data_IF_736961795503
#
_entry.id   IF_736961795503
#
_cell.length_a   1.000
_cell.length_b   1.000
_cell.length_c   1.000
_cell.angle_alpha   90.00
_cell.angle_beta   90.00
_cell.angle_gamma   90.00
#
_symmetry.space_group_name_H-M   'P 1'
#
loop_
_entity.id
_entity.type
_entity.pdbx_description
1 polymer ?
#
# COMPACT_ATOMS: atom_id res chain seq x y z
N UNK A 1 8.29 -30.90 -14.65
CA UNK A 1 6.72 -31.20 -14.57
C UNK A 1 6.01 -29.48 -15.04
N UNK A 2 5.94 -29.18 -15.93
CA UNK A 2 5.36 -28.40 -16.39
C UNK A 2 3.60 -27.70 -15.52
N UNK A 3 3.60 -26.81 -15.42
CA UNK A 3 2.03 -26.10 -14.92
C UNK A 3 0.72 -26.86 -15.53
N UNK A 4 1.07 -26.95 -16.84
CA UNK A 4 0.01 -27.88 -17.58
C UNK A 4 0.02 -29.31 -17.91
N UNK A 5 1.01 -29.94 -17.94
CA UNK A 5 0.96 -31.43 -17.59
C UNK A 5 0.47 -31.51 -16.09
N UNK A 6 0.76 -31.32 -15.07
CA UNK A 6 0.51 -31.62 -13.88
C UNK A 6 -1.37 -31.08 -13.98
N UNK A 7 -2.04 -30.50 -14.50
CA UNK A 7 -3.17 -30.16 -14.43
C UNK A 7 -4.53 -31.13 -15.56
N UNK A 8 -3.85 -31.42 -16.08
CA UNK A 8 -4.09 -31.87 -17.70
C UNK A 8 -3.10 -33.33 -17.90
N UNK A 9 -2.34 -34.06 -16.96
CA UNK A 9 -1.81 -35.13 -17.23
C UNK A 9 -1.48 -35.21 -18.67
N UNK A 10 -1.52 -34.65 -19.82
CA UNK A 10 -0.23 -34.71 -20.95
C UNK A 10 -0.13 -34.01 -21.17
N UNK A 11 1.15 -33.43 -22.24
CA UNK A 11 1.88 -32.30 -22.60
C UNK A 11 1.02 -31.19 -23.19
N UNK A 12 1.79 -30.18 -22.99
CA UNK A 12 1.11 -29.08 -24.30
C UNK A 12 1.06 -29.42 -25.66
N UNK A 13 0.66 -29.20 -26.47
CA UNK A 13 0.55 -29.17 -27.59
C UNK A 13 0.34 -27.63 -28.57
N UNK A 14 1.66 -27.12 -28.55
CA UNK A 14 1.91 -26.15 -29.35
C UNK A 14 1.38 -25.84 -30.55
N UNK A 15 0.70 -24.67 -30.77
CA UNK A 15 0.41 -23.87 -32.33
C UNK A 15 1.18 -24.39 -33.27
N UNK A 16 2.64 -24.19 -32.83
CA UNK A 16 3.82 -24.56 -33.60
C UNK A 16 4.37 -26.11 -34.15
N UNK A 17 3.72 -26.88 -33.50
CA UNK A 17 4.17 -28.06 -33.84
C UNK A 17 2.85 -29.30 -34.19
N UNK A 18 1.91 -28.78 -35.17
CA UNK A 18 1.06 -29.74 -35.79
C UNK A 18 2.19 -31.16 -36.82
N UNK A 19 2.77 -31.47 -35.84
CA UNK A 19 3.95 -32.66 -36.13
C UNK A 19 2.74 -34.21 -35.40
N UNK A 20 2.53 -34.81 -36.23
CA UNK A 20 2.18 -36.11 -36.05
C UNK A 20 3.40 -37.18 -36.00
N UNK A 21 3.72 -38.15 -34.98
CA UNK A 21 5.12 -38.98 -34.75
C UNK A 21 4.58 -40.08 -35.66
N UNK A 22 5.82 -39.51 -36.69
CA UNK A 22 5.68 -40.25 -38.10
C UNK A 22 6.26 -39.28 -39.33
N UNK A 23 6.40 -38.44 -39.51
CA UNK A 23 7.29 -37.60 -40.39
C UNK A 23 8.42 -36.71 -40.01
N UNK A 24 8.89 -37.47 -39.63
CA UNK A 24 10.59 -36.80 -39.95
C UNK A 24 11.47 -37.73 -40.79
N UNK A 25 11.61 -36.96 -41.76
CA UNK A 25 12.59 -37.32 -42.40
C UNK A 25 14.17 -36.89 -41.90
N UNK A 26 14.65 -38.05 -41.84
CA UNK A 26 16.06 -37.78 -41.54
C UNK A 26 16.80 -36.43 -42.02
N UNK A 27 16.74 -35.49 -41.42
CA UNK A 27 17.95 -34.40 -42.09
C UNK A 27 19.28 -34.98 -41.08
N UNK A 28 20.26 -34.34 -42.10
CA UNK A 28 21.83 -34.86 -42.38
C UNK A 28 22.18 -35.20 -40.89
N UNK A 29 22.92 -35.54 -40.18
CA UNK A 29 23.65 -35.81 -39.06
C UNK A 29 24.20 -34.36 -38.54
N UNK A 30 24.18 -33.39 -39.84
CA UNK A 30 25.64 -32.20 -39.37
C UNK A 30 24.53 -31.12 -39.09
N UNK A 31 23.57 -31.32 -38.89
CA UNK A 31 21.94 -30.21 -39.27
C UNK A 31 21.50 -30.54 -37.61
N UNK A 32 21.45 -31.74 -37.39
CA UNK A 32 20.82 -32.06 -36.02
C UNK A 32 22.16 -31.97 -34.95
N UNK A 33 23.77 -31.54 -35.29
CA UNK A 33 24.81 -31.52 -34.68
C UNK A 33 24.40 -30.04 -34.39
N UNK A 34 24.92 -29.08 -35.32
CA UNK A 34 24.36 -28.10 -35.76
C UNK A 34 23.45 -27.18 -34.93
N UNK A 35 21.84 -27.65 -34.39
CA UNK A 35 21.17 -27.93 -34.30
C UNK A 35 21.09 -27.50 -32.99
N UNK A 36 21.66 -28.80 -32.02
CA UNK A 36 22.04 -29.31 -30.94
C UNK A 36 22.98 -28.10 -30.42
N UNK A 37 24.13 -27.66 -31.19
CA UNK A 37 25.29 -26.33 -30.90
C UNK A 37 24.70 -24.96 -30.70
N UNK A 38 23.77 -24.62 -31.81
CA UNK A 38 23.00 -23.75 -31.33
C UNK A 38 21.92 -23.19 -30.23
N UNK A 39 21.15 -24.67 -30.33
CA UNK A 39 20.67 -25.07 -28.63
C UNK A 39 21.09 -24.81 -27.31
N UNK A 40 22.16 -25.46 -27.63
CA UNK A 40 23.79 -25.15 -26.56
C UNK A 40 23.63 -24.00 -25.94
N UNK A 41 24.26 -23.39 -27.63
CA UNK A 41 24.32 -21.74 -27.43
C UNK A 41 23.25 -20.59 -27.10
N UNK A 42 21.85 -21.37 -27.24
CA UNK A 42 20.72 -20.41 -26.78
C UNK A 42 20.85 -20.07 -24.98
N UNK A 43 20.60 -21.46 -24.84
CA UNK A 43 20.56 -21.66 -23.54
C UNK A 43 21.58 -21.47 -22.84
N UNK A 44 23.13 -21.41 -23.12
CA UNK A 44 24.02 -20.98 -22.19
C UNK A 44 24.14 -18.83 -22.59
N UNK A 45 23.61 -18.28 -23.45
CA UNK A 45 22.88 -17.16 -23.47
C UNK A 45 21.77 -16.79 -22.60
N UNK A 46 21.12 -17.56 -22.69
CA UNK A 46 19.98 -17.62 -21.70
C UNK A 46 20.29 -16.92 -20.17
N UNK A 47 20.43 -18.14 -19.97
CA UNK A 47 21.54 -18.63 -18.31
C UNK A 47 22.60 -17.04 -18.00
N UNK A 48 23.25 -16.52 -18.46
CA UNK A 48 23.94 -15.25 -18.81
C UNK A 48 23.50 -14.24 -18.49
N UNK A 49 22.27 -14.25 -19.28
CA UNK A 49 21.17 -13.27 -19.48
C UNK A 49 20.21 -12.82 -17.61
N UNK A 50 19.92 -14.23 -17.73
CA UNK A 50 19.43 -14.04 -16.06
C UNK A 50 20.35 -14.27 -15.17
N UNK A 51 21.08 -14.17 -14.96
CA UNK A 51 22.09 -14.37 -13.96
C UNK A 51 22.99 -12.81 -14.28
N UNK A 52 22.95 -12.34 -15.00
CA UNK A 52 22.91 -10.63 -15.36
C UNK A 52 21.90 -9.59 -14.53
N UNK A 53 20.68 -10.25 -14.75
CA UNK A 53 19.17 -9.64 -14.51
C UNK A 53 19.60 -9.92 -12.55
N UNK A 54 19.78 -11.02 -12.69
CA UNK A 54 19.78 -11.40 -10.89
C UNK A 54 20.96 -10.11 -10.46
N UNK A 55 21.97 -10.27 -11.00
CA UNK A 55 23.04 -9.32 -10.24
C UNK A 55 22.23 -7.86 -10.27
N UNK A 56 21.92 -7.70 -11.27
CA UNK A 56 21.31 -6.30 -11.35
C UNK A 56 19.90 -5.91 -10.51
N UNK A 57 19.45 -7.05 -10.12
CA UNK A 57 18.21 -6.92 -8.87
C UNK A 57 19.03 -6.61 -7.60
N UNK A 58 20.02 -7.97 -7.72
CA UNK A 58 20.53 -7.86 -5.96
C UNK A 58 21.47 -7.02 -5.40
N UNK A 59 22.25 -6.30 -6.50
CA UNK A 59 22.76 -4.87 -6.31
C UNK A 59 21.76 -3.88 -5.87
N UNK A 60 20.31 -4.05 -5.85
CA UNK A 60 19.65 -2.83 -5.44
C UNK A 60 18.86 -3.27 -3.82
N UNK A 61 19.18 -4.41 -3.74
CA UNK A 61 18.59 -5.11 -2.39
C UNK A 61 19.94 -4.97 -1.80
N UNK A 62 19.14 -4.54 -0.10
CA UNK A 62 20.25 -4.55 0.61
C UNK A 62 19.63 -5.44 2.06
N UNK A 63 20.63 -6.25 2.54
CA UNK A 63 20.19 -7.18 3.61
C UNK A 63 19.91 -6.53 4.53
N UNK A 64 18.73 -6.02 5.03
CA UNK A 64 18.26 -5.56 6.03
C UNK A 64 17.64 -5.98 7.37
N UNK A 65 18.07 -6.82 8.02
CA UNK A 65 17.59 -7.53 9.09
C UNK A 65 17.62 -6.60 10.31
N UNK A 66 16.62 -6.96 11.08
CA UNK A 66 16.19 -6.51 12.42
C UNK A 66 16.33 -7.31 13.45
N UNK A 67 17.06 -7.13 14.72
CA UNK A 67 16.41 -7.75 15.71
C UNK A 67 15.44 -7.58 16.75
N UNK A 68 15.10 -8.17 17.31
CA UNK A 68 14.42 -8.21 18.56
C UNK A 68 14.89 -7.15 19.34
N UNK A 69 13.80 -5.93 20.15
CA UNK A 69 14.33 -4.42 20.75
C UNK A 69 14.92 -3.46 19.81
N UNK A 70 14.65 -3.86 18.29
CA UNK A 70 15.58 -2.90 17.48
C UNK A 70 14.07 -1.47 16.84
N UNK A 71 14.33 -0.33 16.84
CA UNK A 71 13.25 0.58 16.63
C UNK A 71 13.13 0.57 15.03
N UNK A 72 12.01 0.08 14.80
CA UNK A 72 11.61 0.20 12.87
C UNK A 72 10.70 1.70 12.48
N UNK A 73 10.93 1.97 11.57
CA UNK A 73 9.89 3.12 11.06
C UNK A 73 8.68 2.20 10.00
N UNK A 74 7.29 2.19 10.54
CA UNK A 74 6.36 1.91 9.74
C UNK A 74 6.14 2.73 8.56
N UNK A 75 5.99 2.19 7.24
CA UNK A 75 5.79 2.89 6.02
C UNK A 75 4.29 2.67 5.94
N UNK A 76 3.63 4.00 5.62
CA UNK A 76 1.93 4.45 5.22
C UNK A 76 1.87 4.76 4.03
N UNK A 77 0.86 3.91 3.42
CA UNK A 77 0.04 4.02 2.46
C UNK A 77 -0.88 5.39 2.01
N UNK A 78 -0.89 5.93 1.31
CA UNK A 78 -2.32 7.26 1.54
C UNK A 78 -3.30 6.37 0.33
N UNK A 79 -4.24 6.18 1.40
CA UNK A 79 -4.97 5.53 0.98
C UNK A 79 -6.18 6.92 1.29
N UNK A 80 -7.04 6.92 0.06
CA UNK A 80 -8.27 7.98 -0.06
C UNK A 80 -8.81 8.28 0.80
N UNK A 81 -9.09 9.33 1.48
CA UNK A 81 -9.76 9.80 2.51
C UNK A 81 -9.38 9.68 3.97
N UNK A 82 -8.14 8.73 4.27
CA UNK A 82 -7.28 8.84 5.44
C UNK A 82 -6.38 9.35 5.39
N UNK A 83 -6.58 10.01 7.00
CA UNK A 83 -5.70 11.48 7.10
C UNK A 83 -4.38 10.97 8.17
N UNK A 84 -3.03 11.40 7.72
CA UNK A 84 -2.15 10.51 8.50
C UNK A 84 -1.78 11.32 9.30
N UNK A 85 -1.55 11.16 10.66
CA UNK A 85 -1.91 11.76 11.93
C UNK A 85 -2.43 12.84 12.13
N UNK A 86 -3.82 13.42 11.55
CA UNK A 86 -4.54 14.20 11.21
C UNK A 86 -4.71 14.98 10.32
N UNK A 87 -3.24 15.36 9.58
CA UNK A 87 -2.46 16.59 8.58
C UNK A 87 -3.22 15.94 6.94
N UNK A 88 -4.03 16.94 6.80
CA UNK A 88 -4.52 17.08 5.36
C UNK A 88 -3.60 17.04 4.56
N UNK A 89 -3.24 16.54 3.63
CA UNK A 89 -2.73 16.33 2.26
C UNK A 89 -1.80 17.35 1.57
N UNK A 90 -0.29 17.45 2.07
CA UNK A 90 0.60 17.65 1.03
C UNK A 90 1.95 17.32 2.31
N UNK A 91 2.82 16.99 2.09
CA UNK A 91 4.14 16.53 3.17
C UNK A 91 3.84 16.03 4.09
N UNK A 92 2.67 15.11 4.13
CA UNK A 92 2.55 13.86 5.50
C UNK A 92 3.70 13.07 4.97
N UNK A 93 4.24 12.58 6.11
CA UNK A 93 5.65 11.76 6.58
C UNK A 93 5.22 10.18 6.12
N UNK A 94 6.08 9.67 4.83
CA UNK A 94 5.35 8.69 4.55
C UNK A 94 6.17 7.34 5.05
N UNK A 95 6.32 7.53 6.66
CA UNK A 95 6.61 6.51 7.75
C UNK A 95 6.53 7.52 8.83
N UNK A 96 6.04 6.21 9.87
CA UNK A 96 5.86 6.70 11.58
C UNK A 96 6.56 5.92 12.16
N UNK A 97 6.96 6.45 13.26
CA UNK A 97 7.04 6.10 14.62
C UNK A 97 8.27 5.36 14.37
N UNK A 98 9.07 5.15 15.36
CA UNK A 98 9.95 3.97 16.03
C UNK A 98 9.22 3.14 16.82
N UNK A 99 9.09 1.89 16.41
CA UNK A 99 8.39 0.84 17.13
C UNK A 99 9.35 -0.36 17.04
N UNK A 100 9.35 -0.71 17.99
CA UNK A 100 10.00 -1.93 19.10
C UNK A 100 9.94 -2.85 18.16
N UNK A 101 10.66 -4.08 17.50
CA UNK A 101 10.19 -5.32 17.07
C UNK A 101 10.58 -6.25 18.27
N UNK A 102 9.33 -6.79 18.62
CA UNK A 102 8.86 -7.11 19.47
C UNK A 102 9.33 -8.74 19.30
N UNK A 103 8.93 -9.76 17.67
CA UNK A 103 9.34 -10.92 17.41
C UNK A 103 9.27 -11.24 16.23
N UNK A 104 10.81 -11.73 15.69
CA UNK A 104 11.09 -12.35 14.36
C UNK A 104 10.01 -13.07 14.03
N UNK A 105 9.02 -12.79 13.02
CA UNK A 105 8.14 -14.39 12.52
C UNK A 105 8.31 -14.78 11.21
N UNK A 106 9.34 -14.48 10.76
CA UNK A 106 10.08 -14.89 9.28
C UNK A 106 11.31 -13.78 8.72
N UNK A 107 11.95 -14.52 7.69
CA UNK A 107 13.61 -13.47 7.48
C UNK A 107 12.95 -12.19 6.94
N UNK A 108 11.65 -11.66 6.43
CA UNK A 108 11.45 -10.92 6.41
C UNK A 108 9.74 -10.37 6.73
N UNK A 109 9.45 -11.02 7.83
CA UNK A 109 8.23 -10.82 9.03
C UNK A 109 8.53 -10.26 10.38
N UNK A 110 8.29 -9.39 10.72
CA UNK A 110 8.63 -8.78 12.09
C UNK A 110 7.10 -8.41 12.82
N UNK A 111 6.64 -8.69 13.90
CA UNK A 111 5.69 -8.24 14.88
C UNK A 111 6.42 -7.48 15.78
N UNK A 112 5.37 -6.02 15.43
CA UNK A 112 5.89 -4.71 15.75
C UNK A 112 5.47 -4.34 17.13
N UNK A 113 5.51 -3.69 18.19
CA UNK A 113 5.21 -3.18 19.41
C UNK A 113 4.13 -2.14 18.93
N UNK A 114 3.20 -2.44 18.30
CA UNK A 114 2.09 -0.98 17.82
C UNK A 114 0.82 -0.73 18.40
N UNK A 115 0.65 0.51 18.77
CA UNK A 115 -0.61 0.54 19.49
C UNK A 115 -1.97 0.44 19.25
N UNK A 116 -3.01 0.19 20.04
CA UNK A 116 -4.02 -0.37 19.78
C UNK A 116 -4.71 0.23 18.19
N UNK A 117 -4.72 1.72 18.15
CA UNK A 117 -4.73 2.44 17.94
C UNK A 117 -4.66 1.94 16.31
N UNK A 118 -3.02 1.62 16.27
CA UNK A 118 -2.42 1.20 14.96
C UNK A 118 -2.58 -0.22 14.30
N UNK A 119 -3.03 -1.31 15.63
CA UNK A 119 -3.42 -2.33 15.19
C UNK A 119 -4.32 -2.60 14.51
N UNK A 120 -5.64 -2.39 14.50
CA UNK A 120 -6.52 -2.49 13.44
C UNK A 120 -6.12 -2.31 12.02
N UNK A 121 -6.72 -3.67 11.19
CA UNK A 121 -6.53 -3.89 9.92
C UNK A 121 -6.41 -2.44 9.23
N UNK A 122 -6.62 -1.53 9.04
CA UNK A 122 -7.00 -0.71 8.74
C UNK A 122 -5.60 1.40 8.36
N UNK A 123 -4.92 0.52 10.11
CA UNK A 123 -4.00 1.88 9.99
C UNK A 123 -4.92 3.08 9.99
N UNK A 124 -5.92 3.40 10.70
CA UNK A 124 -6.79 4.41 11.04
C UNK A 124 -6.32 4.96 12.15
N UNK A 125 -6.53 6.48 12.29
CA UNK A 125 -6.08 7.50 13.55
C UNK A 125 -7.33 7.87 13.25
N UNK A 126 -8.67 7.65 13.91
CA UNK A 126 -10.03 8.78 13.88
C UNK A 126 -9.77 9.44 15.11
N UNK A 127 -9.57 10.84 14.62
CA UNK A 127 -9.63 12.19 15.30
C UNK A 127 -10.95 12.55 15.78
N UNK A 128 -11.37 12.55 17.47
CA UNK A 128 -12.10 13.45 17.76
C UNK A 128 -12.23 14.72 17.82
N UNK A 129 -13.34 14.77 17.21
CA UNK A 129 -13.70 16.84 17.42
C UNK A 129 -14.00 17.18 18.66
N UNK A 130 -13.93 18.25 19.54
CA UNK A 130 -14.13 18.52 20.80
C UNK A 130 -14.60 19.06 20.46
N UNK A 131 -14.39 20.78 19.78
CA UNK A 131 -15.93 21.62 19.83
C UNK A 131 -15.57 22.62 18.85
N UNK A 132 -16.15 23.07 18.38
CA UNK A 132 -16.29 24.20 16.97
C UNK A 132 -15.78 25.67 18.04
N UNK A 133 -14.97 26.47 17.94
CA UNK A 133 -13.79 27.49 18.45
C UNK A 133 -15.08 28.83 16.86
N UNK A 134 -15.14 28.51 16.04
CA UNK A 134 -15.43 29.73 15.40
C UNK A 134 -15.90 29.17 13.76
N UNK A 135 -17.17 30.28 13.19
CA UNK A 135 -17.67 30.04 12.13
C UNK A 135 -17.15 30.69 11.22
N UNK A 136 -16.88 30.79 9.98
CA UNK A 136 -16.40 32.12 9.25
C UNK A 136 -17.32 31.52 7.51
N UNK A 137 -17.57 32.54 6.90
CA UNK A 137 -18.39 32.47 5.55
C UNK A 137 -17.54 33.23 4.58
N UNK A 138 -17.16 32.26 3.54
CA UNK A 138 -16.70 32.59 2.61
C UNK A 138 -17.58 32.72 1.18
N UNK A 139 -17.95 34.09 0.99
CA UNK A 139 -18.83 34.44 -0.01
C UNK A 139 -17.48 34.66 -1.41
N UNK A 140 -17.84 33.90 -2.87
CA UNK A 140 -17.51 33.39 -3.96
C UNK A 140 -18.39 33.93 -4.91
N UNK A 141 -17.92 34.79 -6.25
CA UNK A 141 -18.94 34.91 -7.11
C UNK A 141 -20.38 34.24 -7.70
N UNK A 142 -19.74 32.91 -7.22
CA UNK A 142 -21.17 32.34 -7.31
C UNK A 142 -21.69 31.76 -5.96
N UNK A 143 -20.90 31.25 -4.98
CA UNK A 143 -21.48 30.76 -3.98
C UNK A 143 -21.06 31.29 -2.67
N UNK A 144 -21.33 31.02 -1.31
CA UNK A 144 -20.93 30.96 -0.54
C UNK A 144 -20.41 29.86 0.79
N UNK A 145 -19.20 29.80 0.71
CA UNK A 145 -18.67 28.49 1.56
C UNK A 145 -18.58 28.73 3.36
N UNK A 146 -19.77 28.18 3.96
CA UNK A 146 -19.45 28.16 4.99
C UNK A 146 -18.00 27.13 5.95
N UNK A 147 -17.66 27.56 6.85
CA UNK A 147 -16.39 26.59 7.16
C UNK A 147 -16.55 26.69 9.04
N UNK A 148 -15.66 26.08 9.36
CA UNK A 148 -16.18 26.50 10.84
C UNK A 148 -14.70 25.78 11.60
N UNK A 149 -14.16 26.30 12.50
CA UNK A 149 -12.91 26.15 13.12
C UNK A 149 -13.19 25.31 14.23
N UNK A 150 -12.31 24.01 13.96
CA UNK A 150 -12.91 22.78 14.77
C UNK A 150 -11.86 22.24 15.49
N UNK A 151 -11.55 22.29 16.73
CA UNK A 151 -10.64 21.80 17.99
C UNK A 151 -10.74 20.10 18.08
N UNK A 152 -9.63 19.64 17.58
CA UNK A 152 -9.62 18.00 17.96
C UNK A 152 -8.97 17.65 19.33
N UNK A 153 -9.22 16.23 19.60
CA UNK A 153 -8.87 16.00 20.86
C UNK A 153 -7.66 16.16 21.72
N UNK A 154 -6.70 15.74 20.67
CA UNK A 154 -5.03 15.66 20.60
C UNK A 154 -4.04 16.45 19.93
N UNK A 155 -4.70 18.04 19.64
CA UNK A 155 -4.17 18.86 19.35
C UNK A 155 -4.55 20.19 20.26
N UNK A 156 -3.57 21.08 20.60
CA UNK A 156 -3.96 22.58 20.69
C UNK A 156 -4.77 23.44 19.88
N UNK A 157 -5.42 24.32 20.65
CA UNK A 157 -6.31 25.37 20.38
C UNK A 157 -5.43 26.29 18.75
N UNK A 158 -4.40 26.10 19.10
CA UNK A 158 -3.84 26.79 17.68
C UNK A 158 -3.76 26.39 16.68
N UNK A 159 -3.63 24.60 16.53
CA UNK A 159 -3.79 23.96 15.34
C UNK A 159 -4.62 23.16 15.29
N UNK A 160 -5.75 24.12 15.44
CA UNK A 160 -7.11 23.80 14.88
C UNK A 160 -7.65 24.12 13.06
N UNK A 161 -8.54 23.08 12.85
CA UNK A 161 -8.56 23.32 10.97
C UNK A 161 -9.92 23.84 11.19
N UNK A 162 -9.95 24.87 9.39
CA UNK A 162 -11.01 25.34 8.93
C UNK A 162 -11.48 23.86 8.11
N UNK A 163 -12.91 23.48 9.00
CA UNK A 163 -13.06 22.37 7.99
C UNK A 163 -14.80 23.02 7.05
N UNK A 164 -15.78 22.33 5.87
CA UNK A 164 -16.83 22.66 5.64
C UNK A 164 -17.88 22.73 6.11
N UNK A 165 -18.44 23.36 6.70
CA UNK A 165 -19.46 22.88 8.17
C UNK A 165 -21.04 21.84 7.49
N UNK A 166 -21.24 21.87 6.45
CA UNK A 166 -22.08 20.50 5.99
C UNK A 166 -21.18 19.37 6.14
N UNK A 167 -19.81 19.42 5.84
CA UNK A 167 -19.46 18.37 6.36
C UNK A 167 -19.09 17.46 7.37
N UNK A 168 -19.32 18.51 8.14
CA UNK A 168 -18.86 18.91 9.59
C UNK A 168 -20.30 18.04 10.20
N UNK A 169 -21.15 18.81 9.97
CA UNK A 169 -22.48 18.56 10.69
C UNK A 169 -23.26 17.59 10.20
N UNK A 170 -23.15 16.97 9.03
CA UNK A 170 -23.59 15.00 8.78
C UNK A 170 -22.87 13.99 9.44
N UNK A 171 -21.39 14.24 9.42
CA UNK A 171 -20.46 13.33 10.95
C UNK A 171 -21.04 13.24 11.73
N UNK A 172 -20.77 14.74 12.34
CA UNK A 172 -20.78 15.42 14.49
C UNK A 172 -21.57 16.17 14.63
N UNK A 173 -22.85 15.70 14.15
CA UNK A 173 -23.97 16.96 14.09
C UNK A 173 -24.54 17.23 15.78
N UNK A 174 -23.88 16.47 16.49
CA UNK A 174 -23.76 16.87 18.29
C UNK A 174 -23.01 17.87 18.20
N UNK A 175 -22.07 18.35 18.09
CA UNK A 175 -21.28 19.48 17.94
C UNK A 175 -21.59 20.65 17.73
N UNK A 176 -22.71 20.41 17.02
CA UNK A 176 -23.96 21.90 16.54
C UNK A 176 -24.80 22.03 17.25
N UNK A 177 -25.56 21.30 18.24
CA UNK A 177 -26.65 20.97 19.09
C UNK A 177 -26.20 21.97 20.31
N UNK A 178 -25.73 22.69 20.14
CA UNK A 178 -25.88 24.16 21.28
C UNK A 178 -27.00 25.37 21.14
N UNK A 179 -27.76 25.38 22.26
CA UNK A 179 -28.87 26.67 22.55
C UNK A 179 -30.21 26.38 21.90
N UNK A 180 -30.89 25.30 22.36
CA UNK A 180 -32.34 25.36 22.29
C UNK A 180 -33.12 24.38 23.47
N UNK A 181 -32.73 24.41 24.99
CA UNK A 181 -33.77 23.89 25.97
C UNK A 181 -33.04 25.12 27.12
N UNK A 182 -34.11 26.10 27.64
CA UNK A 182 -34.14 26.67 28.91
C UNK A 182 -35.30 27.90 28.25
N UNK A 183 -36.57 27.60 27.88
CA UNK A 183 -37.46 28.50 28.15
C UNK A 183 -38.43 28.89 29.23
N UNK A 184 -38.35 28.35 30.66
CA UNK A 184 -39.25 29.10 31.40
C UNK A 184 -40.72 28.58 31.32
N UNK A 185 -41.66 27.75 32.80
CA UNK A 185 -42.51 28.94 33.38
C UNK A 185 -42.93 27.54 33.79
N UNK A 186 -44.10 27.56 35.11
CA UNK A 186 -44.07 28.91 35.88
C UNK A 186 -44.02 29.00 37.01
#
# INVERSE_FOLDING_TARGET
MTPFEALYERGCRSPIGWFEAGDVKPLGVDLVKNAQDKVMSIQAKLLAAQSRQKKYADHKIRDIAFQTGENVLLKVSPMKRVMRFGKKVKLSPRYIGPFEVLECVGPVAYRLALPPNLSNKDLQYEEEPIAILDRDVRKLRTKDIKSVKVQWKHRPVEESTLEIERDMQDKYPQLFADSCTTSFFP
#
